data_IF_958509634825
#
_entry.id   IF_958509634825
#
_cell.length_a   1.000
_cell.length_b   1.000
_cell.length_c   1.000
_cell.angle_alpha   90.00
_cell.angle_beta   90.00
_cell.angle_gamma   90.00
#
_symmetry.space_group_name_H-M   'P 1'
#
loop_
_entity.id
_entity.type
_entity.pdbx_description
1 polymer ?
#
# COMPACT_ATOMS: atom_id res chain seq x y z
N UNK A 1 6.05 -5.96 -0.01
CA UNK A 1 6.70 -5.31 0.78
C UNK A 1 6.44 -4.03 0.79
N UNK A 2 6.79 -2.55 -0.27
CA UNK A 2 6.72 -1.40 -0.71
C UNK A 2 5.28 -1.32 -0.49
N UNK A 3 4.28 -2.05 -0.63
CA UNK A 3 2.47 -1.66 -0.60
C UNK A 3 2.11 -2.20 0.30
N UNK A 4 2.67 -2.72 1.16
CA UNK A 4 2.17 -3.94 2.01
C UNK A 4 2.33 -3.51 3.38
N UNK A 5 3.78 -2.60 3.60
CA UNK A 5 4.55 -2.46 4.72
C UNK A 5 4.62 -1.24 4.54
N UNK A 6 4.37 0.10 4.90
CA UNK A 6 4.82 1.49 4.53
C UNK A 6 5.55 1.84 5.94
N UNK A 7 4.99 0.83 7.24
CA UNK A 7 5.81 0.76 8.60
C UNK A 7 7.04 0.77 8.49
N UNK A 8 7.82 -0.16 7.38
CA UNK A 8 9.29 0.02 6.97
C UNK A 8 9.55 1.53 6.90
N UNK A 9 9.38 2.02 6.39
CA UNK A 9 9.40 3.25 6.16
C UNK A 9 8.96 4.84 6.94
N UNK A 10 7.97 4.06 7.77
CA UNK A 10 7.52 5.42 8.72
C UNK A 10 8.85 4.96 9.71
N UNK A 11 8.85 6.47 10.52
CA UNK A 11 9.68 6.77 11.61
C UNK A 11 11.07 6.47 10.92
N UNK A 12 11.72 6.72 9.87
CA UNK A 12 12.64 6.47 9.60
C UNK A 12 13.38 7.69 8.67
N UNK A 13 14.49 8.49 9.06
CA UNK A 13 14.88 9.56 8.14
C UNK A 13 15.77 8.59 7.08
N UNK A 14 15.33 9.01 5.85
CA UNK A 14 16.13 8.73 4.75
C UNK A 14 16.87 9.93 4.40
N UNK A 15 17.58 9.86 3.58
CA UNK A 15 18.05 10.73 2.46
C UNK A 15 17.86 10.47 1.57
N UNK A 16 17.91 11.07 0.59
CA UNK A 16 17.35 10.90 -1.07
C UNK A 16 17.65 9.80 -1.89
N UNK A 17 19.30 10.07 -1.22
CA UNK A 17 19.72 8.93 -2.19
C UNK A 17 19.81 7.19 -1.36
N UNK A 18 19.60 7.51 -0.09
CA UNK A 18 19.15 5.93 0.27
C UNK A 18 18.10 5.78 0.00
N UNK A 19 16.49 6.72 0.20
CA UNK A 19 15.29 6.06 -0.64
C UNK A 19 15.44 5.58 -1.86
N UNK A 20 16.37 6.08 -2.88
CA UNK A 20 15.97 5.56 -4.44
C UNK A 20 16.87 4.50 -4.20
N UNK A 21 18.12 4.22 -3.09
CA UNK A 21 18.21 2.57 -3.15
C UNK A 21 17.81 1.72 -2.75
N UNK A 22 16.86 2.12 -1.82
CA UNK A 22 15.78 0.74 -0.90
C UNK A 22 14.85 0.72 -2.02
N UNK A 23 13.95 1.85 -2.66
CA UNK A 23 13.12 1.78 -4.18
C UNK A 23 13.52 0.56 -4.74
N UNK A 24 15.06 1.34 -5.68
CA UNK A 24 15.17 0.60 -6.78
C UNK A 24 15.81 -1.11 -5.99
N UNK A 25 16.07 -1.08 -5.59
CA UNK A 25 16.33 -2.96 -4.52
C UNK A 25 15.57 -3.42 -3.85
N UNK A 26 13.97 -3.02 -4.06
CA UNK A 26 12.63 -3.49 -4.38
C UNK A 26 12.72 -3.88 -5.47
N UNK A 27 12.52 -3.02 -6.23
CA UNK A 27 11.28 -3.41 -7.78
C UNK A 27 13.06 -3.81 -8.43
N UNK A 28 14.28 -4.33 -8.27
CA UNK A 28 14.91 -5.06 -9.27
C UNK A 28 14.79 -6.66 -8.51
N UNK A 29 14.83 -6.59 -6.87
CA UNK A 29 14.41 -7.84 -6.40
C UNK A 29 12.97 -8.53 -6.34
N UNK A 30 12.19 -7.68 -6.62
CA UNK A 30 10.89 -8.48 -6.78
C UNK A 30 10.25 -7.84 -7.04
N UNK A 31 9.00 -8.68 -8.26
CA UNK A 31 7.94 -8.80 -9.41
C UNK A 31 6.82 -8.69 -8.73
N UNK A 32 5.61 -7.78 -8.77
CA UNK A 32 4.39 -8.42 -8.48
C UNK A 32 3.49 -9.47 -9.21
N UNK A 33 3.01 -10.13 -9.03
CA UNK A 33 2.59 -11.71 -9.66
C UNK A 33 1.26 -11.15 -9.72
N UNK A 34 0.17 -10.58 -8.58
CA UNK A 34 -0.95 -10.44 -8.77
C UNK A 34 -1.46 -9.19 -7.86
N UNK A 35 -2.20 -8.40 -8.02
CA UNK A 35 -2.62 -7.66 -6.72
C UNK A 35 -3.78 -6.57 -7.59
N UNK A 36 -4.85 -7.30 -6.58
CA UNK A 36 -6.30 -6.69 -6.57
C UNK A 36 -6.57 -6.24 -5.06
N UNK A 37 -8.20 -5.46 -5.48
CA UNK A 37 -8.79 -4.58 -4.36
C UNK A 37 -10.12 -5.66 -4.40
N UNK A 38 -10.74 -6.02 -2.98
CA UNK A 38 -11.82 -6.75 -2.48
C UNK A 38 -12.84 -6.13 -1.02
N UNK A 39 -13.87 -5.60 -1.10
CA UNK A 39 -14.48 -5.32 0.16
C UNK A 39 -14.62 -3.92 0.03
N UNK A 40 -14.51 -2.87 -1.35
CA UNK A 40 -14.23 -1.85 -1.07
C UNK A 40 -15.60 -0.92 -0.45
N UNK A 41 -16.08 -0.02 0.73
CA UNK A 41 -16.91 0.39 1.20
C UNK A 41 -16.59 1.85 1.10
N UNK A 42 -17.48 2.66 0.81
CA UNK A 42 -16.67 4.04 0.74
C UNK A 42 -17.67 4.80 2.17
N UNK A 43 -17.39 5.68 3.25
CA UNK A 43 -18.24 6.53 3.10
C UNK A 43 -17.92 8.06 3.34
N UNK A 44 -19.05 8.61 2.68
CA UNK A 44 -18.58 10.13 2.74
C UNK A 44 -18.56 11.13 3.57
N UNK A 45 -18.03 11.86 3.97
CA UNK A 45 -18.52 13.14 5.48
C UNK A 45 -18.78 14.23 5.00
N UNK A 46 -19.76 14.72 6.19
CA UNK A 46 -20.20 15.87 5.57
C UNK A 46 -19.60 17.28 5.32
N UNK A 47 -18.31 17.29 5.51
CA UNK A 47 -16.85 18.06 4.71
C UNK A 47 -17.00 17.60 3.57
N UNK A 48 -16.89 17.03 2.86
CA UNK A 48 -17.12 16.39 1.12
C UNK A 48 -15.70 15.70 1.48
N UNK A 49 -15.57 14.65 2.42
CA UNK A 49 -14.46 14.00 2.68
C UNK A 49 -14.95 12.64 2.83
N UNK A 50 -13.91 11.64 1.76
CA UNK A 50 -14.49 10.14 1.78
C UNK A 50 -13.37 9.38 2.34
N UNK A 51 -13.63 8.51 3.01
CA UNK A 51 -13.51 7.53 3.99
C UNK A 51 -13.41 6.09 3.12
N UNK A 52 -12.61 5.45 2.49
CA UNK A 52 -12.61 3.65 1.34
C UNK A 52 -11.57 3.15 2.27
N UNK A 53 -12.64 1.94 3.34
CA UNK A 53 -12.51 1.18 3.37
C UNK A 53 -11.91 -0.24 2.28
N UNK A 54 -11.37 -0.98 2.57
CA UNK A 54 -10.51 -2.05 0.87
C UNK A 54 -9.83 -3.01 1.68
N UNK A 55 -10.01 -4.33 1.36
CA UNK A 55 -9.07 -5.42 1.47
C UNK A 55 -7.83 -5.40 0.21
N UNK A 56 -6.64 -5.94 0.19
CA UNK A 56 -5.76 -5.35 -0.94
C UNK A 56 -5.07 -6.55 -0.83
N UNK A 57 -5.58 -7.77 -2.00
CA UNK A 57 -4.34 -8.61 -2.15
C UNK A 57 -3.15 -8.71 -3.10
N UNK A 58 -1.72 -8.89 -2.39
CA UNK A 58 -1.00 -8.69 -3.48
C UNK A 58 -0.21 -10.03 -3.32
N UNK A 59 0.10 -10.55 -4.73
CA UNK A 59 1.46 -11.79 -4.65
C UNK A 59 2.34 -11.33 -5.34
N UNK A 60 3.56 -11.62 -4.43
CA UNK A 60 5.07 -10.56 -4.97
C UNK A 60 5.85 -12.20 -4.96
N UNK A 61 7.07 -12.16 -6.39
CA UNK A 61 7.40 -13.51 -6.66
C UNK A 61 9.27 -12.82 -6.13
N UNK A 62 10.34 -12.82 -5.76
CA UNK A 62 11.37 -12.86 -5.47
C UNK A 62 12.11 -12.75 -6.77
N UNK A 63 12.66 -12.36 -7.65
CA UNK A 63 13.64 -12.66 -8.47
C UNK A 63 14.81 -13.69 -8.66
N UNK A 64 15.45 -13.59 -7.61
CA UNK A 64 16.16 -14.04 -7.54
C UNK A 64 16.13 -15.90 -7.38
N UNK A 65 15.36 -15.84 -6.09
CA UNK A 65 15.15 -17.70 -5.47
C UNK A 65 13.58 -18.04 -6.23
N UNK A 66 12.68 -16.96 -6.80
CA UNK A 66 11.41 -17.33 -7.01
C UNK A 66 10.29 -17.61 -5.95
N UNK A 67 10.96 -16.92 -4.63
CA UNK A 67 10.09 -17.07 -3.39
C UNK A 67 9.18 -16.68 -3.83
N UNK A 68 7.64 -16.79 -3.58
CA UNK A 68 6.46 -16.13 -3.58
C UNK A 68 6.12 -15.35 -2.13
N UNK A 69 5.59 -14.49 -1.90
CA UNK A 69 5.03 -14.16 -0.81
C UNK A 69 3.98 -13.26 -0.96
N UNK A 70 2.70 -13.69 -0.33
CA UNK A 70 1.41 -13.38 -0.35
C UNK A 70 0.71 -13.04 0.89
N UNK A 71 0.30 -11.30 0.52
CA UNK A 71 -0.14 -10.96 1.76
C UNK A 71 -1.65 -10.11 1.54
N UNK A 72 -2.35 -10.38 2.25
CA UNK A 72 -3.88 -9.41 2.33
C UNK A 72 -3.69 -8.14 3.49
N UNK A 73 -4.50 -7.19 3.40
CA UNK A 73 -4.05 -6.40 4.07
C UNK A 73 -5.85 -5.34 3.98
N UNK A 74 -6.12 -5.33 5.22
CA UNK A 74 -7.11 -4.70 5.09
C UNK A 74 -6.59 -2.72 5.37
N UNK A 75 -7.21 -1.75 4.52
CA UNK A 75 -6.78 -0.25 4.68
C UNK A 75 -8.29 0.00 4.67
N UNK A 76 -7.81 1.37 5.00
CA UNK A 76 -8.66 2.93 5.16
C UNK A 76 -7.78 3.86 4.43
N UNK A 77 -8.85 4.59 3.23
CA UNK A 77 -7.79 5.52 2.58
C UNK A 77 -8.89 7.02 3.05
N UNK A 78 -7.80 8.21 3.24
CA UNK A 78 -8.87 9.26 3.41
C UNK A 78 -8.36 9.91 2.60
N UNK A 79 -9.28 10.57 1.99
CA UNK A 79 -9.57 11.13 0.48
C UNK A 79 -10.13 12.43 0.73
N UNK A 80 -9.51 13.78 0.24
CA UNK A 80 -10.10 14.99 0.20
C UNK A 80 -10.34 15.65 -0.76
N UNK A 81 -11.62 15.99 -0.47
CA UNK A 81 -12.04 17.31 -1.74
C UNK A 81 -11.13 17.79 -2.59
N UNK A 82 -10.84 18.36 -3.84
CA UNK A 82 -10.19 19.33 -4.58
C UNK A 82 -10.77 19.99 -5.69
N UNK A 83 -10.20 21.00 -6.05
CA UNK A 83 -11.25 21.06 -7.52
C UNK A 83 -11.73 20.42 -8.52
N UNK A 84 -10.85 19.51 -8.86
CA UNK A 84 -11.55 18.75 -9.82
C UNK A 84 -11.04 16.87 -9.65
N UNK A 85 -11.66 16.91 -8.14
CA UNK A 85 -11.72 15.06 -7.69
C UNK A 85 -11.41 15.79 -6.30
N UNK A 86 -10.52 13.85 -6.10
CA UNK A 86 -10.26 13.58 -4.91
C UNK A 86 -8.67 13.62 -4.46
N UNK A 87 -8.05 13.91 -3.65
CA UNK A 87 -6.25 13.66 -3.33
C UNK A 87 -6.86 12.28 -2.04
N UNK A 88 -5.74 11.56 -2.44
CA UNK A 88 -5.90 10.90 -0.80
C UNK A 88 -4.70 11.81 0.38
N UNK A 89 -5.07 11.64 1.26
CA UNK A 89 -4.33 12.60 2.30
C UNK A 89 -3.47 11.55 2.91
N UNK A 90 -4.17 10.48 3.20
CA UNK A 90 -3.45 9.42 4.52
C UNK A 90 -4.48 8.42 4.04
N UNK A 91 -3.44 6.93 4.54
CA UNK A 91 -3.65 5.84 4.33
C UNK A 91 -3.25 5.00 5.61
N UNK A 92 -4.29 4.19 6.06
CA UNK A 92 -4.14 3.62 7.55
C UNK A 92 -4.20 2.55 7.46
N UNK A 93 -3.01 1.14 7.58
CA UNK A 93 -3.75 -0.20 7.93
C UNK A 93 -4.16 -0.59 8.98
N UNK A 94 -5.27 -1.22 8.97
CA UNK A 94 -6.02 -1.67 9.91
C UNK A 94 -5.52 -2.93 10.25
N UNK A 95 -5.82 -3.94 9.87
CA UNK A 95 -5.12 -5.41 9.77
C UNK A 95 -4.24 -5.91 8.66
N UNK A 96 -2.97 -6.54 8.96
CA UNK A 96 -2.20 -7.39 7.81
C UNK A 96 -2.58 -8.64 8.18
N UNK A 97 -2.34 -9.63 7.47
CA UNK A 97 -2.09 -11.42 7.48
C UNK A 97 -0.88 -11.67 6.17
N UNK A 98 -0.59 -12.61 6.65
CA UNK A 98 0.61 -13.42 5.44
C UNK A 98 -0.37 -14.45 5.22
N UNK A 99 -0.75 -14.78 3.69
CA UNK A 99 -1.45 -15.99 3.21
C UNK A 99 -0.55 -16.71 2.51
N UNK A 100 -0.82 -18.42 3.29
CA UNK A 100 -0.53 -19.31 2.66
C UNK A 100 -0.20 -19.60 1.19
#
# INVERSE_FOLDING_TARGET
>A
MLYTDPSYYVNRSYSRSQLRKVIINFFDRTRTIDHSFSNLVAYELSNGTVSVYVSEYQETSENQSGRIARIKVYKNFHLIPTNSGYKCEAQYILSQQQVK
#
